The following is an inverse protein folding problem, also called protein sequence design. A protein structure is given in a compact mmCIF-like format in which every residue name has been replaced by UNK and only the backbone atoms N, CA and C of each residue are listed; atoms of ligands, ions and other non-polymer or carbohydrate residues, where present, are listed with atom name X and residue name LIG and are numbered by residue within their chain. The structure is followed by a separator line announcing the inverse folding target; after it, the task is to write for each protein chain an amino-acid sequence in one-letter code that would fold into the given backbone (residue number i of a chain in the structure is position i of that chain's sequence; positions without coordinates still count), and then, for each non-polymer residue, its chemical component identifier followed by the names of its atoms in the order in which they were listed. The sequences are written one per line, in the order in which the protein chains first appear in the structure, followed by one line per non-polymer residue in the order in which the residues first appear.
data_IF_558517146158
#
_entry.id   IF_558517146158
#
_cell.length_a   1.000
_cell.length_b   1.000
_cell.length_c   1.000
_cell.angle_alpha   90.00
_cell.angle_beta   90.00
_cell.angle_gamma   90.00
#
_symmetry.space_group_name_H-M   'P 1'
#
loop_
_entity.id
_entity.type
_entity.pdbx_description
1 polymer ?
#
# COMPACT_ATOMS: atom_id res chain seq x y z
N UNK A 1 -23.69 17.99 -18.75
CA UNK A 1 -23.16 16.90 -17.56
C UNK A 1 -22.50 17.43 -17.21
N UNK A 2 -22.38 17.96 -15.88
CA UNK A 2 -20.93 18.61 -15.45
C UNK A 2 -20.99 17.48 -14.09
N UNK A 3 -19.92 16.86 -14.33
CA UNK A 3 -18.86 15.97 -13.53
C UNK A 3 -18.29 16.54 -12.57
N UNK A 4 -18.88 17.11 -11.86
CA UNK A 4 -18.48 16.83 -10.42
C UNK A 4 -17.55 15.93 -9.83
N UNK A 5 -15.65 16.44 -10.47
CA UNK A 5 -14.69 15.82 -10.35
C UNK A 5 -13.65 16.16 -9.07
N UNK A 6 -14.58 15.78 -7.76
CA UNK A 6 -13.44 16.28 -6.85
C UNK A 6 -12.61 15.02 -6.94
N UNK A 7 -11.44 14.68 -6.98
CA UNK A 7 -10.31 13.92 -6.72
C UNK A 7 -9.95 14.19 -5.16
N UNK A 8 -10.46 13.15 -4.69
CA UNK A 8 -10.04 12.90 -3.42
C UNK A 8 -8.78 12.71 -2.89
N UNK A 9 -7.97 13.73 -3.08
CA UNK A 9 -6.52 13.09 -2.79
C UNK A 9 -5.90 12.28 -1.72
N UNK A 10 -6.76 11.63 -1.46
CA UNK A 10 -6.66 10.68 0.11
C UNK A 10 -6.60 9.50 -0.87
N UNK A 11 -8.01 9.36 -1.56
CA UNK A 11 -8.23 7.84 -2.19
C UNK A 11 -7.27 7.71 -3.57
N UNK A 12 -6.70 8.96 -4.19
CA UNK A 12 -5.87 8.54 -4.90
C UNK A 12 -4.41 8.04 -4.79
N UNK A 13 -3.91 8.45 -3.25
CA UNK A 13 -3.01 8.06 -2.28
C UNK A 13 -3.53 6.53 -2.27
N UNK A 14 -4.05 5.64 -1.63
CA UNK A 14 -4.87 4.74 -1.37
C UNK A 14 -4.53 3.74 -2.46
N UNK A 15 -4.86 4.20 -3.43
CA UNK A 15 -4.97 3.78 -4.66
C UNK A 15 -3.27 3.60 -5.24
N UNK A 16 -2.88 4.63 -4.91
CA UNK A 16 -1.20 4.75 -5.45
C UNK A 16 -0.52 3.49 -4.59
N UNK A 17 -0.59 3.20 -3.71
CA UNK A 17 -0.22 2.34 -2.55
C UNK A 17 -0.66 1.37 -3.17
N UNK A 18 -1.79 0.62 -3.02
CA UNK A 18 -1.98 -0.45 -3.74
C UNK A 18 -1.67 -1.12 -5.02
N UNK A 19 -1.76 -0.06 -5.83
CA UNK A 19 -1.47 -0.45 -7.53
C UNK A 19 0.09 -0.26 -7.26
N UNK A 20 0.84 0.48 -6.34
CA UNK A 20 2.54 -0.03 -6.27
C UNK A 20 2.57 -1.46 -5.76
N UNK A 21 2.38 -2.28 -4.37
CA UNK A 21 2.40 -3.16 -3.99
C UNK A 21 1.92 -4.53 -4.82
N UNK A 22 0.86 -4.37 -6.28
CA UNK A 22 0.45 -5.11 -7.33
C UNK A 22 1.41 -5.51 -8.50
N UNK A 23 1.50 -3.56 -8.49
CA UNK A 23 2.80 -3.67 -9.06
C UNK A 23 4.43 -4.63 -9.15
N UNK A 24 5.13 -4.02 -7.56
CA UNK A 24 5.77 -4.64 -7.00
C UNK A 24 6.10 -6.24 -7.74
N UNK A 25 4.83 -7.12 -6.90
CA UNK A 25 4.60 -8.29 -7.44
C UNK A 25 4.80 -8.62 -8.33
N UNK A 26 3.74 -8.06 -9.78
CA UNK A 26 3.84 -8.41 -10.77
C UNK A 26 5.62 -8.16 -11.88
N UNK A 27 5.79 -6.94 -11.56
CA UNK A 27 6.51 -6.18 -11.48
C UNK A 27 8.03 -7.47 -11.37
N UNK A 28 8.54 -7.99 -10.01
CA UNK A 28 9.21 -8.80 -9.74
C UNK A 28 8.96 -10.20 -10.06
N UNK A 29 7.98 -10.69 -10.47
CA UNK A 29 7.08 -12.02 -11.29
C UNK A 29 7.86 -11.77 -12.54
N UNK A 30 7.94 -10.31 -13.17
CA UNK A 30 8.22 -10.11 -14.52
C UNK A 30 9.60 -10.14 -15.04
N UNK A 31 10.19 -9.38 -13.59
CA UNK A 31 11.52 -9.81 -13.63
C UNK A 31 12.75 -10.73 -13.44
N UNK A 32 13.30 -11.20 -14.40
CA UNK A 32 13.99 -12.80 -14.12
C UNK A 32 15.27 -12.34 -13.24
N UNK A 33 14.87 -12.52 -11.96
CA UNK A 33 15.97 -12.38 -10.77
C UNK A 33 15.94 -13.71 -10.48
N UNK A 34 16.99 -14.48 -10.75
CA UNK A 34 17.47 -15.82 -9.96
C UNK A 34 16.86 -15.86 -8.87
N UNK A 35 15.49 -16.58 -8.04
CA UNK A 35 14.69 -16.38 -6.91
C UNK A 35 15.92 -16.92 -6.21
N UNK A 36 16.83 -17.36 -6.43
CA UNK A 36 18.68 -17.52 -5.43
C UNK A 36 18.91 -16.39 -4.64
N UNK A 37 18.95 -15.30 -5.88
CA UNK A 37 20.07 -14.24 -5.53
C UNK A 37 18.76 -13.30 -4.91
N UNK A 38 17.63 -13.46 -4.97
CA UNK A 38 16.54 -12.58 -4.19
C UNK A 38 16.57 -12.89 -2.62
N UNK A 39 16.74 -14.38 -2.64
CA UNK A 39 16.29 -14.81 -1.73
C UNK A 39 17.82 -14.34 -0.62
N UNK A 40 19.35 -14.58 -1.27
CA UNK A 40 20.14 -14.47 -0.30
C UNK A 40 20.11 -12.33 0.01
N UNK A 41 19.88 -11.89 -0.48
CA UNK A 41 20.10 -10.28 -0.71
C UNK A 41 18.95 -10.28 0.10
N UNK A 42 17.22 -10.68 0.34
CA UNK A 42 16.77 -11.03 1.75
C UNK A 42 17.32 -11.16 2.85
N UNK A 43 18.04 -12.31 2.60
CA UNK A 43 18.21 -12.73 3.58
C UNK A 43 19.14 -11.91 4.90
N UNK A 44 20.37 -11.74 4.00
CA UNK A 44 21.47 -10.38 4.31
C UNK A 44 21.29 -8.84 4.42
N UNK A 45 19.78 -8.33 3.16
CA UNK A 45 19.92 -7.24 3.40
C UNK A 45 17.95 -7.05 4.31
N UNK A 46 17.14 -7.74 4.23
CA UNK A 46 16.15 -7.87 4.37
C UNK A 46 15.94 -8.02 6.10
N UNK A 47 17.46 -8.35 6.93
CA UNK A 47 16.96 -8.21 8.15
C UNK A 47 17.30 -6.95 8.65
N UNK A 48 18.57 -5.74 7.65
CA UNK A 48 18.43 -4.44 8.30
C UNK A 48 17.50 -3.75 8.13
N UNK A 49 16.83 -4.14 7.26
CA UNK A 49 15.35 -3.18 5.78
C UNK A 49 14.31 -4.03 7.23
N UNK A 50 14.04 -5.45 7.51
CA UNK A 50 13.20 -5.68 8.37
C UNK A 50 13.27 -4.34 9.57
N UNK A 51 14.33 -4.55 10.26
CA UNK A 51 14.52 -3.99 11.51
C UNK A 51 14.14 -2.37 11.50
N UNK A 52 14.53 -1.75 10.31
CA UNK A 52 14.11 -0.28 9.88
C UNK A 52 12.40 -0.37 10.07
N UNK A 53 11.78 -1.27 9.57
CA UNK A 53 10.66 -1.20 8.90
C UNK A 53 10.02 -1.62 10.07
N UNK A 54 10.02 -2.46 11.13
CA UNK A 54 9.40 -3.16 12.61
C UNK A 54 9.30 -0.99 13.32
N UNK A 55 10.48 -1.04 12.92
CA UNK A 55 10.94 0.55 14.18
C UNK A 55 9.42 1.87 13.48
N UNK A 56 9.82 1.66 12.23
CA UNK A 56 8.81 2.79 11.46
C UNK A 56 7.31 2.75 11.34
N UNK A 57 6.80 0.74 11.58
CA UNK A 57 5.67 0.19 11.03
C UNK A 57 4.63 0.43 12.05
N UNK A 58 4.63 1.02 13.93
CA UNK A 58 3.57 1.37 14.61
C UNK A 58 3.12 2.55 14.07
N UNK A 59 3.92 3.62 14.08
CA UNK A 59 3.68 5.12 13.32
C UNK A 59 2.59 5.07 11.92
N UNK A 60 3.55 3.76 11.14
CA UNK A 60 2.79 4.15 9.66
C UNK A 60 1.42 3.20 9.73
N UNK A 61 1.29 2.52 10.52
CA UNK A 61 0.29 1.92 10.74
C UNK A 61 -1.20 2.34 11.33
N UNK A 62 -0.70 3.18 12.60
CA UNK A 62 -1.13 3.59 13.35
C UNK A 62 -1.95 5.16 12.31
N UNK A 63 -1.30 5.52 11.56
CA UNK A 63 -1.60 6.67 10.67
C UNK A 63 -2.29 6.35 9.63
N UNK A 64 -2.18 4.80 9.18
CA UNK A 64 -3.24 3.96 8.15
C UNK A 64 -4.39 3.26 8.41
N UNK A 65 -4.53 3.37 9.79
CA UNK A 65 -5.78 3.16 10.50
C UNK A 65 -6.43 4.15 11.01
N UNK A 66 -5.94 5.56 10.97
CA UNK A 66 -6.69 6.15 10.83
C UNK A 66 -7.10 7.12 9.88
N UNK A 67 -6.77 6.81 8.53
CA UNK A 67 -6.79 7.13 7.65
C UNK A 67 -7.95 5.80 6.65
N UNK A 68 -7.67 4.45 7.25
CA UNK A 68 -8.74 3.54 6.67
C UNK A 68 -10.32 3.72 7.17
N UNK A 69 -9.99 4.33 8.76
CA UNK A 69 -11.25 4.53 9.10
C UNK A 69 -11.75 5.49 8.68
N UNK A 70 -11.06 6.59 8.26
CA UNK A 70 -11.77 7.44 7.31
C UNK A 70 -12.52 7.32 5.90
N UNK A 71 -11.70 6.20 5.38
CA UNK A 71 -12.03 5.56 4.14
C UNK A 71 -13.70 4.45 4.35
N UNK A 72 -13.63 4.09 6.09
CA UNK A 72 -14.68 2.89 6.16
C UNK A 72 -16.06 4.17 6.40
N UNK A 73 -15.79 4.97 6.92
CA UNK A 73 -16.91 5.77 6.51
C UNK A 73 -17.45 6.45 5.60
N UNK A 74 -16.35 6.71 4.84
CA UNK A 74 -17.01 7.44 3.24
C UNK A 74 -17.59 6.68 1.89
N UNK A 75 -17.33 5.24 2.58
CA UNK A 75 -17.61 4.08 1.69
C UNK A 75 -19.06 4.01 2.54
N UNK A 76 -19.43 4.05 3.59
CA UNK A 76 -20.45 4.11 3.95
C UNK A 76 -21.58 4.95 3.66
N UNK A 77 -21.03 6.07 3.57
CA UNK A 77 -21.66 7.03 2.69
C UNK A 77 -22.38 7.16 1.01
N UNK A 78 -21.65 6.71 1.15
CA UNK A 78 -21.31 6.57 -0.58
C UNK A 78 -22.15 4.92 -1.40
N UNK A 79 -22.11 3.98 -0.56
CA UNK A 79 -22.64 2.06 -0.53
C UNK A 79 -23.92 2.81 -0.21
N UNK A 80 -24.50 3.07 0.16
CA UNK A 80 -25.65 3.09 1.20
C UNK A 80 -26.65 1.89 0.85
N UNK A 81 -26.32 1.56 2.16
CA UNK A 81 -27.20 0.24 2.73
C UNK A 81 -28.54 0.65 3.09
N UNK A 82 -29.32 0.29 2.47
CA UNK A 82 -30.77 0.79 2.96
C UNK A 82 -31.13 0.06 4.52
#
# INVERSE_FOLDING_TARGET
MNRNNEVNIFSVVCASILGTVIGVIVGLMLAPKSGNELRNDIVTNGRDFAKKVRTKKNDFFDELDDDIEEIGDFDSDILGED
#
